data_IF_602521958729
#
_entry.id   IF_602521958729
#
_cell.length_a   1.000
_cell.length_b   1.000
_cell.length_c   1.000
_cell.angle_alpha   90.00
_cell.angle_beta   90.00
_cell.angle_gamma   90.00
#
_symmetry.space_group_name_H-M   'P 1'
#
loop_
_entity.id
_entity.type
_entity.pdbx_description
1 polymer ?
#
# COMPACT_ATOMS: atom_id res chain seq x y z
N UNK A 1 7.26 -21.90 -17.46
CA UNK A 1 6.55 -21.39 -18.87
C UNK A 1 7.36 -20.45 -19.39
N UNK A 2 7.46 -20.29 -20.53
CA UNK A 2 8.30 -19.21 -21.26
C UNK A 2 6.72 -18.07 -21.57
N UNK A 3 6.88 -17.21 -20.81
CA UNK A 3 6.06 -16.18 -20.95
C UNK A 3 6.27 -15.62 -22.32
N UNK A 4 5.00 -15.45 -23.29
CA UNK A 4 4.88 -14.99 -24.71
C UNK A 4 5.46 -13.44 -24.75
N UNK A 5 6.90 -13.21 -24.75
CA UNK A 5 7.18 -11.64 -24.92
C UNK A 5 6.08 -10.70 -25.44
N UNK A 6 5.41 -10.66 -24.44
CA UNK A 6 3.85 -9.23 -24.86
C UNK A 6 4.53 -7.87 -25.46
N UNK A 7 4.28 -8.54 -26.97
CA UNK A 7 4.79 -6.78 -27.54
C UNK A 7 3.83 -5.62 -27.28
N UNK A 8 5.10 -4.70 -26.43
CA UNK A 8 3.49 -3.17 -25.97
C UNK A 8 3.16 -2.65 -27.27
N UNK A 9 2.50 -2.07 -27.56
CA UNK A 9 2.01 -1.16 -28.49
C UNK A 9 0.78 0.25 -28.15
N UNK A 10 1.07 0.25 -26.82
CA UNK A 10 0.29 1.34 -26.03
C UNK A 10 1.16 1.50 -24.69
N UNK A 11 0.77 2.68 -24.05
CA UNK A 11 1.58 3.27 -22.92
C UNK A 11 1.52 2.32 -21.88
N UNK A 12 0.03 1.31 -21.87
CA UNK A 12 -0.44 1.04 -20.75
C UNK A 12 -0.17 -0.18 -20.64
N UNK A 13 0.64 -1.13 -22.23
CA UNK A 13 1.08 -2.04 -22.00
C UNK A 13 2.87 -2.18 -21.55
N UNK A 14 3.47 -0.86 -21.73
CA UNK A 14 4.94 -0.79 -21.41
C UNK A 14 4.61 -0.62 -19.74
N UNK A 15 3.71 0.31 -19.46
CA UNK A 15 3.07 0.68 -17.92
C UNK A 15 2.96 -0.83 -16.77
N UNK A 16 2.20 -1.57 -17.86
CA UNK A 16 1.50 -2.86 -17.15
C UNK A 16 2.72 -3.78 -17.10
N UNK A 17 4.02 -3.85 -18.23
CA UNK A 17 4.98 -4.50 -17.85
C UNK A 17 5.99 -4.02 -17.02
N UNK A 18 6.27 -2.71 -16.50
CA UNK A 18 7.05 -2.41 -15.52
C UNK A 18 6.35 -2.66 -14.09
N UNK A 19 4.63 -2.26 -13.98
CA UNK A 19 4.52 -2.34 -12.90
C UNK A 19 4.52 -4.15 -12.27
N UNK A 20 4.39 -5.15 -13.65
CA UNK A 20 4.49 -6.15 -13.03
C UNK A 20 5.91 -6.83 -12.51
N UNK A 21 7.09 -5.99 -13.07
CA UNK A 21 8.01 -6.57 -12.42
C UNK A 21 8.60 -5.54 -11.32
N UNK A 22 7.38 -5.05 -11.27
CA UNK A 22 7.55 -4.02 -9.18
C UNK A 22 6.78 -5.32 -8.52
N UNK A 23 5.77 -6.53 -9.41
CA UNK A 23 5.42 -7.32 -8.23
C UNK A 23 6.32 -7.84 -7.54
N UNK A 24 5.84 -8.40 -5.77
CA UNK A 24 6.53 -9.30 -5.36
C UNK A 24 6.72 -10.43 -6.54
N UNK A 25 7.21 -11.32 -6.56
CA UNK A 25 7.82 -12.42 -7.30
C UNK A 25 6.75 -13.77 -6.58
N UNK A 26 5.90 -14.35 -7.46
CA UNK A 26 4.93 -15.41 -6.95
C UNK A 26 5.95 -16.44 -5.93
N UNK A 27 6.75 -16.68 -6.02
CA UNK A 27 8.02 -17.76 -4.71
C UNK A 27 8.24 -17.06 -4.05
N UNK A 28 8.01 -15.83 -3.70
CA UNK A 28 8.17 -14.83 -2.67
C UNK A 28 6.95 -14.65 -1.72
N UNK A 29 5.83 -14.71 -2.33
CA UNK A 29 4.55 -14.68 -1.83
C UNK A 29 4.36 -15.59 -1.10
N UNK A 30 4.48 -16.87 -1.90
CA UNK A 30 4.58 -18.12 -1.33
C UNK A 30 5.42 -18.24 0.29
N UNK A 31 6.71 -18.23 -0.10
CA UNK A 31 7.78 -17.84 0.60
C UNK A 31 7.02 -17.31 2.35
N UNK A 32 6.47 -16.45 1.64
CA UNK A 32 6.22 -14.93 3.13
C UNK A 32 5.11 -15.83 3.78
N UNK A 33 4.04 -16.09 2.90
CA UNK A 33 2.85 -17.23 3.38
C UNK A 33 3.53 -18.34 4.23
N UNK A 34 4.12 -19.27 3.94
CA UNK A 34 4.57 -20.11 4.66
C UNK A 34 4.99 -20.23 6.11
N UNK A 35 5.59 -18.66 6.28
CA UNK A 35 6.65 -18.44 6.82
C UNK A 35 5.55 -17.65 8.44
N UNK A 36 4.98 -16.90 7.70
CA UNK A 36 3.35 -16.00 8.35
C UNK A 36 2.36 -17.37 8.89
N UNK A 37 2.52 -18.40 8.19
CA UNK A 37 1.71 -19.92 8.62
C UNK A 37 2.34 -20.26 9.61
N UNK A 38 3.31 -20.76 9.35
CA UNK A 38 4.22 -21.53 10.18
C UNK A 38 4.23 -20.61 11.74
N UNK A 39 4.53 -19.52 11.68
CA UNK A 39 4.39 -18.72 13.12
C UNK A 39 3.04 -18.62 13.31
N UNK A 40 1.76 -18.73 13.05
CA UNK A 40 0.46 -18.68 13.11
C UNK A 40 0.76 -20.09 13.98
N UNK A 41 0.59 -21.28 13.29
CA UNK A 41 0.88 -23.19 14.13
C UNK A 41 1.28 -22.76 15.51
N UNK A 42 2.92 -22.03 15.12
CA UNK A 42 3.65 -22.20 16.60
C UNK A 42 3.07 -21.53 17.81
N UNK A 43 2.19 -20.33 17.45
CA UNK A 43 1.54 -19.52 18.29
C UNK A 43 0.06 -20.51 19.03
N UNK A 44 -0.37 -20.94 18.14
CA UNK A 44 -2.00 -21.85 18.07
C UNK A 44 -1.06 -23.42 18.84
N UNK A 45 -0.05 -23.98 19.20
CA UNK A 45 0.16 -25.09 19.83
C UNK A 45 -0.03 -25.22 20.97
N UNK A 46 0.00 -26.52 21.45
CA UNK A 46 -0.32 -26.65 22.60
C UNK A 46 0.44 -26.08 23.62
N UNK A 47 1.78 -25.82 23.62
CA UNK A 47 3.00 -25.70 24.38
C UNK A 47 2.92 -24.03 24.16
N UNK A 48 2.44 -23.11 23.50
CA UNK A 48 2.47 -21.71 23.26
C UNK A 48 1.58 -21.37 24.62
N UNK A 49 2.35 -20.48 25.39
CA UNK A 49 1.24 -19.65 26.33
C UNK A 49 -0.02 -18.93 25.42
N UNK A 50 0.36 -18.37 24.63
CA UNK A 50 -1.39 -18.17 24.15
C UNK A 50 -1.99 -18.84 23.12
N UNK A 51 -1.82 -20.23 23.45
CA UNK A 51 -3.00 -21.43 22.68
C UNK A 51 -4.68 -21.01 23.71
N UNK A 52 -4.26 -20.59 24.20
CA UNK A 52 -5.53 -20.37 26.14
C UNK A 52 -6.35 -19.65 24.87
N UNK A 53 -5.95 -18.28 24.05
CA UNK A 53 -6.26 -17.37 23.31
C UNK A 53 -7.07 -17.17 22.46
N UNK A 54 -7.14 -18.83 21.34
CA UNK A 54 -6.75 -18.64 20.39
C UNK A 54 -6.51 -18.09 19.42
N UNK A 55 -5.15 -17.80 19.01
CA UNK A 55 -4.32 -16.90 18.28
C UNK A 55 -4.33 -17.33 16.76
N UNK A 56 -4.64 -16.09 16.33
CA UNK A 56 -5.03 -16.02 14.81
C UNK A 56 -3.77 -14.75 13.71
N UNK A 57 -3.05 -15.29 13.29
CA UNK A 57 -2.35 -14.55 12.82
C UNK A 57 -2.76 -13.52 10.90
N UNK A 58 -2.78 -12.82 10.73
CA UNK A 58 -3.29 -12.25 9.39
C UNK A 58 -2.47 -11.36 8.85
N UNK A 59 -2.04 -11.29 7.56
CA UNK A 59 -1.16 -10.11 6.92
C UNK A 59 -2.12 -8.94 6.84
N UNK A 60 -1.70 -7.54 7.03
CA UNK A 60 -2.11 -6.83 6.74
C UNK A 60 -0.81 -5.90 5.70
N UNK A 61 -1.72 -4.30 5.73
CA UNK A 61 -0.76 -3.38 4.66
C UNK A 61 -0.48 -3.68 3.44
N UNK A 62 0.48 -3.78 3.09
CA UNK A 62 0.73 -3.50 1.62
C UNK A 62 0.61 -5.05 0.78
N UNK A 63 0.77 -6.53 1.83
CA UNK A 63 0.15 -7.43 1.51
C UNK A 63 -1.13 -7.73 1.09
N UNK A 64 -1.72 -7.48 2.08
CA UNK A 64 -3.64 -7.66 2.02
C UNK A 64 -3.86 -6.31 0.72
N UNK A 65 -3.50 -5.34 0.72
CA UNK A 65 -3.83 -4.49 -0.59
C UNK A 65 -3.60 -4.65 -1.80
N UNK A 66 -2.93 -5.77 -2.18
CA UNK A 66 -1.86 -6.04 -3.09
C UNK A 66 -1.33 -4.91 -3.35
N UNK A 67 -0.49 -3.92 -2.94
CA UNK A 67 -0.12 -3.13 -3.17
C UNK A 67 2.32 -3.59 -3.20
N UNK A 68 1.97 -4.52 -2.56
CA UNK A 68 3.59 -4.65 -2.05
C UNK A 68 4.63 -4.46 -3.41
N UNK A 69 5.52 -4.22 -3.27
CA UNK A 69 6.46 -3.39 -4.18
C UNK A 69 8.03 -3.88 -3.73
N UNK A 70 8.79 -4.44 -5.26
CA UNK A 70 9.56 -5.07 -4.84
C UNK A 70 11.11 -4.07 -4.28
N UNK A 71 12.03 -4.25 -3.56
CA UNK A 71 12.97 -3.28 -3.03
C UNK A 71 13.73 -2.88 -3.94
N UNK A 72 14.19 -1.67 -3.66
CA UNK A 72 14.93 -0.83 -4.63
C UNK A 72 16.01 -1.76 -4.68
N UNK A 73 16.91 -1.99 -3.32
CA UNK A 73 18.09 -2.97 -3.80
C UNK A 73 18.09 -4.08 -3.18
N UNK A 74 18.73 -5.28 -3.35
CA UNK A 74 18.66 -6.64 -2.68
C UNK A 74 19.25 -6.98 -1.26
N UNK A 75 19.57 -5.52 -0.94
CA UNK A 75 20.14 -5.04 0.67
C UNK A 75 18.51 -4.81 1.56
N UNK A 76 17.88 -4.58 0.34
CA UNK A 76 16.43 -4.13 1.62
C UNK A 76 15.42 -5.17 1.27
N UNK A 77 14.55 -5.37 2.67
CA UNK A 77 13.38 -6.34 2.66
C UNK A 77 12.14 -6.03 2.16
N UNK A 78 11.16 -7.41 1.93
CA UNK A 78 9.81 -7.42 1.77
C UNK A 78 9.51 -7.07 2.90
N UNK A 79 8.30 -6.31 3.70
CA UNK A 79 8.05 -5.48 4.56
C UNK A 79 6.30 -6.39 4.76
N UNK A 80 6.48 -7.28 5.81
CA UNK A 80 4.95 -8.18 5.67
C UNK A 80 4.33 -7.69 6.97
N UNK A 81 3.65 -7.19 7.29
CA UNK A 81 2.62 -6.93 8.22
C UNK A 81 1.88 -7.44 8.80
N UNK A 82 1.43 -8.05 9.67
CA UNK A 82 1.17 -9.51 10.45
C UNK A 82 0.11 -8.80 11.96
N UNK A 83 -0.96 -9.05 11.88
CA UNK A 83 -1.91 -8.91 13.45
C UNK A 83 -1.64 -10.16 13.71
N UNK A 84 -1.79 -10.19 15.10
CA UNK A 84 -1.70 -11.04 15.91
C UNK A 84 -2.69 -10.78 17.02
N UNK A 85 -4.32 -11.09 16.54
CA UNK A 85 -4.99 -11.64 16.87
C UNK A 85 -5.52 -12.25 18.32
N UNK A 86 -5.71 -11.94 19.47
CA UNK A 86 -5.79 -12.89 20.46
C UNK A 86 -7.45 -12.55 21.01
N UNK A 87 -8.40 -13.83 21.15
CA UNK A 87 -8.98 -13.69 21.60
C UNK A 87 -9.51 -13.54 23.32
N UNK A 88 -9.06 -12.59 23.71
CA UNK A 88 -9.26 -11.90 24.87
C UNK A 88 -10.02 -10.58 25.09
N UNK A 89 -9.87 -10.13 26.07
CA UNK A 89 -10.16 -8.92 26.35
C UNK A 89 -9.55 -7.67 27.52
N UNK A 90 -10.00 -6.44 27.35
CA UNK A 90 -9.01 -5.66 28.21
C UNK A 90 -8.60 -5.56 29.61
N UNK A 91 -9.44 -6.45 30.33
CA UNK A 91 -9.49 -7.10 31.68
C UNK A 91 -8.78 -7.61 31.58
N UNK A 92 -8.43 -8.86 30.77
CA UNK A 92 -7.32 -9.71 31.30
C UNK A 92 -5.89 -9.03 30.99
N UNK A 93 -5.78 -8.21 30.32
CA UNK A 93 -4.37 -7.51 29.16
C UNK A 93 -3.99 -6.07 29.79
N UNK A 94 -3.35 -5.73 30.05
CA UNK A 94 -2.59 -4.36 29.87
C UNK A 94 -1.96 -4.45 28.39
N UNK A 95 -1.84 -3.38 27.68
CA UNK A 95 -0.82 -3.25 26.52
C UNK A 95 0.52 -3.48 26.57
N UNK A 96 1.07 -3.34 27.72
CA UNK A 96 2.24 -4.19 28.20
C UNK A 96 2.34 -5.45 28.06
N UNK A 97 1.67 -6.11 29.09
CA UNK A 97 1.55 -7.59 29.13
C UNK A 97 0.99 -8.36 28.42
N UNK A 98 0.08 -7.89 27.05
CA UNK A 98 -0.66 -8.76 25.59
C UNK A 98 1.12 -8.55 25.00
N UNK A 99 1.72 -7.14 24.70
CA UNK A 99 3.39 -7.54 24.18
C UNK A 99 4.02 -8.13 24.53
N UNK A 100 4.23 -8.11 25.57
CA UNK A 100 5.47 -9.35 26.63
C UNK A 100 5.25 -10.25 26.13
N UNK A 101 3.70 -10.59 26.54
CA UNK A 101 3.40 -12.38 25.93
C UNK A 101 3.16 -12.35 24.64
N UNK A 102 2.88 -11.96 23.44
CA UNK A 102 3.28 -11.76 22.37
C UNK A 102 4.85 -12.11 21.95
N UNK A 103 5.39 -11.24 22.49
CA UNK A 103 6.74 -11.19 22.61
C UNK A 103 7.80 -12.34 22.96
N UNK A 104 7.56 -13.01 24.33
CA UNK A 104 7.99 -14.48 24.59
C UNK A 104 7.78 -15.37 23.68
N UNK A 105 6.77 -15.65 22.74
CA UNK A 105 6.29 -16.57 21.91
C UNK A 105 6.62 -16.48 20.86
N UNK A 106 7.37 -14.79 20.22
CA UNK A 106 8.15 -14.61 18.99
C UNK A 106 9.74 -15.06 19.54
N UNK A 107 10.11 -14.62 20.54
CA UNK A 107 11.41 -15.27 20.91
C UNK A 107 11.66 -16.53 20.91
N UNK A 108 10.50 -17.19 21.65
CA UNK A 108 10.67 -18.37 21.32
C UNK A 108 10.91 -19.46 19.64
N UNK A 109 10.02 -19.02 19.25
CA UNK A 109 9.81 -19.01 17.50
C UNK A 109 11.50 -19.03 17.37
N UNK A 110 11.90 -17.79 17.32
CA UNK A 110 12.70 -17.24 16.50
C UNK A 110 14.60 -18.38 17.09
N UNK A 111 14.22 -18.47 18.64
CA UNK A 111 15.18 -19.13 19.00
C UNK A 111 14.97 -21.03 18.38
N UNK A 112 13.41 -21.33 18.36
CA UNK A 112 13.34 -22.46 18.03
C UNK A 112 14.08 -23.29 16.46
N UNK A 113 13.99 -21.84 15.52
CA UNK A 113 14.29 -21.71 14.03
C UNK A 113 15.86 -21.45 13.73
N UNK A 114 16.12 -21.65 14.50
CA UNK A 114 17.72 -20.74 14.27
C UNK A 114 17.92 -19.62 13.89
N UNK A 115 17.05 -18.52 14.27
CA UNK A 115 17.14 -17.30 13.16
C UNK A 115 18.32 -16.44 13.79
N UNK A 116 19.62 -15.90 13.25
CA UNK A 116 20.38 -15.06 13.61
C UNK A 116 20.37 -13.63 14.40
N UNK A 117 19.12 -13.25 14.15
CA UNK A 117 18.69 -11.90 14.18
C UNK A 117 17.54 -12.36 15.32
N UNK A 118 18.16 -11.68 16.34
CA UNK A 118 16.66 -11.46 17.51
C UNK A 118 15.43 -10.92 17.28
N UNK A 119 14.36 -11.30 17.52
CA UNK A 119 13.19 -10.38 17.15
C UNK A 119 13.73 -8.87 18.34
N UNK A 120 13.12 -7.76 17.35
CA UNK A 120 13.38 -6.45 17.66
C UNK A 120 12.00 -6.00 18.19
N UNK A 121 11.73 -5.04 19.80
CA UNK A 121 10.52 -4.09 19.93
C UNK A 121 10.65 -3.05 19.21
N UNK A 122 9.74 -2.70 18.58
CA UNK A 122 9.16 -2.01 18.09
C UNK A 122 8.24 -0.67 18.56
N UNK A 123 7.54 0.22 18.07
CA UNK A 123 6.57 1.34 19.18
C UNK A 123 5.07 0.08 19.53
N UNK A 124 5.28 -0.63 18.24
CA UNK A 124 3.64 -1.29 18.62
C UNK A 124 4.00 -2.71 18.03
N UNK A 125 4.31 -3.39 17.23
CA UNK A 125 4.52 -4.53 16.55
C UNK A 125 6.15 -5.04 17.18
N UNK A 126 6.17 -6.12 17.06
CA UNK A 126 7.94 -6.70 17.59
C UNK A 126 7.83 -7.54 15.93
N UNK A 127 9.42 -7.23 15.92
CA UNK A 127 9.99 -7.31 14.32
C UNK A 127 10.65 -8.88 14.00
N UNK A 128 9.82 -9.56 13.25
CA UNK A 128 11.59 -10.82 12.75
C UNK A 128 12.22 -10.42 11.76
N UNK A 129 13.00 -10.31 11.99
CA UNK A 129 14.20 -10.43 10.97
C UNK A 129 14.33 -11.85 10.16
N UNK A 130 13.95 -12.25 9.07
CA UNK A 130 14.58 -13.27 8.24
C UNK A 130 16.17 -13.19 8.05
N UNK A 131 16.33 -13.97 7.63
CA UNK A 131 18.11 -14.18 6.67
C UNK A 131 17.81 -13.73 5.53
N UNK A 132 19.26 -12.87 4.98
CA UNK A 132 19.44 -12.34 3.88
C UNK A 132 18.90 -13.00 2.58
N UNK A 133 18.77 -14.44 2.54
CA UNK A 133 18.17 -14.97 1.55
C UNK A 133 16.52 -14.76 0.94
N UNK A 134 15.82 -15.01 2.10
CA UNK A 134 14.64 -14.48 2.72
C UNK A 134 14.00 -13.20 2.06
N UNK A 135 15.00 -12.39 2.24
CA UNK A 135 14.42 -10.71 1.84
C UNK A 135 13.72 -10.59 2.54
N UNK A 136 12.74 -10.49 3.45
CA UNK A 136 11.86 -9.98 4.36
C UNK A 136 12.18 -10.14 5.43
N UNK A 137 11.49 -9.07 6.51
CA UNK A 137 10.85 -9.06 8.00
C UNK A 137 9.44 -8.74 8.20
N UNK A 138 8.97 -9.49 9.47
CA UNK A 138 7.63 -9.98 9.94
C UNK A 138 7.08 -8.58 10.93
N UNK A 139 6.83 -7.92 10.63
CA UNK A 139 5.97 -7.15 11.87
C UNK A 139 4.87 -7.74 12.32
N UNK A 140 4.88 -8.25 13.55
CA UNK A 140 3.70 -9.07 14.34
C UNK A 140 2.92 -7.63 15.04
N UNK A 141 1.85 -7.45 15.03
CA UNK A 141 1.05 -6.41 16.01
C UNK A 141 0.55 -6.95 16.79
N UNK A 142 0.38 -7.12 18.16
CA UNK A 142 -0.31 -7.49 19.57
C UNK A 142 -1.39 -6.93 19.38
N UNK A 143 -2.64 -7.48 19.24
CA UNK A 143 -4.24 -7.04 19.22
C UNK A 143 -4.89 -7.76 20.31
N UNK A 144 -6.54 -7.20 20.04
CA UNK A 144 -7.42 -7.81 20.84
C UNK A 144 -8.64 -7.04 20.06
N UNK A 145 -9.60 -8.18 19.80
CA UNK A 145 -11.04 -7.99 19.09
C UNK A 145 -11.52 -6.60 19.97
N UNK A 146 -11.95 -5.62 19.44
CA UNK A 146 -12.70 -4.13 19.92
C UNK A 146 -13.72 -3.20 19.04
N UNK A 147 -14.81 -4.15 17.84
CA UNK A 147 -15.60 -3.78 17.05
C UNK A 147 -16.55 -3.40 17.79
N UNK A 148 -17.25 -3.29 19.14
CA UNK A 148 -18.07 -2.89 19.32
C UNK A 148 -17.70 -1.33 19.85
N UNK A 149 -17.07 -1.35 20.88
CA UNK A 149 -16.46 -0.04 21.10
C UNK A 149 -16.25 0.62 20.40
N UNK A 150 -15.31 0.24 18.73
CA UNK A 150 -15.02 1.09 17.89
C UNK A 150 -16.52 1.58 17.07
N UNK A 151 -17.47 1.12 17.31
CA UNK A 151 -19.05 1.41 16.60
C UNK A 151 -19.12 2.43 17.52
N UNK A 152 -19.82 2.50 19.21
CA UNK A 152 -19.70 3.47 19.81
C UNK A 152 -18.98 5.11 19.18
N UNK A 153 -17.93 4.82 19.07
CA UNK A 153 -16.42 5.99 19.35
C UNK A 153 -17.01 6.56 17.90
N UNK A 154 -17.31 5.66 16.32
CA UNK A 154 -17.47 6.61 15.95
C UNK A 154 -18.70 7.00 15.65
N UNK A 155 -19.85 6.67 16.49
CA UNK A 155 -21.11 6.91 16.94
C UNK A 155 -20.90 8.35 17.60
N UNK A 156 -20.43 8.84 18.33
CA UNK A 156 -20.07 9.75 19.37
C UNK A 156 -19.42 10.59 18.59
N UNK A 157 -18.17 10.60 17.69
CA UNK A 157 -18.32 11.56 16.70
C UNK A 157 -19.03 11.64 15.71
N UNK A 158 -20.16 11.35 15.11
CA UNK A 158 -21.15 11.27 14.47
C UNK A 158 -21.22 10.65 13.05
N UNK A 159 -20.61 9.62 12.65
CA UNK A 159 -20.26 8.66 11.77
C UNK A 159 -20.87 7.49 12.28
N UNK A 160 -22.80 7.94 11.95
CA UNK A 160 -23.57 7.12 12.13
C UNK A 160 -23.61 5.56 10.90
N UNK A 161 -23.59 6.06 9.82
CA UNK A 161 -23.49 5.11 8.36
C UNK A 161 -22.04 4.36 8.66
N UNK A 162 -21.42 4.61 8.97
CA UNK A 162 -19.78 4.03 8.92
C UNK A 162 -19.90 2.93 10.17
N UNK A 163 -20.58 3.41 11.15
CA UNK A 163 -20.86 2.89 12.61
C UNK A 163 -21.48 1.24 12.32
N UNK A 164 -22.19 1.80 11.72
CA UNK A 164 -23.46 0.98 11.23
C UNK A 164 -22.72 -0.08 9.83
N UNK A 165 -21.75 0.42 9.58
CA UNK A 165 -21.59 -0.30 8.22
C UNK A 165 -20.70 -1.88 8.74
N UNK A 166 -21.06 -3.25 9.18
CA UNK A 166 -20.83 -4.02 9.70
C UNK A 166 -18.87 -4.39 8.50
N UNK A 167 -19.26 -4.40 7.09
CA UNK A 167 -18.19 -4.42 6.48
C UNK A 167 -16.76 -3.83 6.53
N UNK A 168 -17.08 -2.53 7.42
CA UNK A 168 -15.77 -1.89 7.60
C UNK A 168 -15.55 -1.61 9.03
N UNK A 169 -16.61 -2.06 9.96
CA UNK A 169 -16.07 -2.05 11.43
C UNK A 169 -16.03 -3.29 12.10
N UNK A 170 -16.70 -4.46 11.58
CA UNK A 170 -16.71 -5.77 12.46
C UNK A 170 -15.41 -6.31 12.57
N UNK A 171 -14.28 -6.41 12.22
CA UNK A 171 -12.74 -6.52 12.95
C UNK A 171 -11.97 -5.75 13.07
N UNK A 172 -12.60 -4.69 13.55
CA UNK A 172 -11.58 -3.39 14.17
C UNK A 172 -11.23 -4.29 15.55
N UNK A 173 -9.84 -3.42 16.29
CA UNK A 173 -9.06 -4.11 16.79
C UNK A 173 -8.26 -3.03 17.68
N UNK A 174 -7.98 -3.99 19.07
CA UNK A 174 -7.61 -2.28 19.76
C UNK A 174 -5.66 -2.71 20.12
N UNK A 175 -5.24 -2.01 19.93
CA UNK A 175 -3.53 -2.16 19.35
C UNK A 175 -2.57 -1.80 20.47
N UNK A 176 -1.38 -2.37 20.47
CA UNK A 176 -0.54 -1.52 21.62
C UNK A 176 0.28 -0.57 21.31
N UNK A 177 0.92 0.32 22.18
CA UNK A 177 1.80 1.34 21.87
C UNK A 177 2.57 1.77 22.95
N UNK A 178 3.69 1.25 22.85
CA UNK A 178 4.39 1.20 24.43
C UNK A 178 4.82 2.70 24.52
N UNK A 179 4.58 3.83 23.90
CA UNK A 179 4.07 4.94 24.44
C UNK A 179 3.68 5.80 24.95
N UNK A 180 2.69 5.08 25.11
CA UNK A 180 1.63 5.64 25.55
C UNK A 180 1.43 5.95 27.20
N UNK A 181 1.14 6.58 28.05
CA UNK A 181 1.33 6.97 29.30
C UNK A 181 0.12 5.41 30.20
N UNK A 182 -0.48 5.19 29.71
CA UNK A 182 -1.64 4.27 29.88
C UNK A 182 -1.15 2.54 29.28
N UNK A 183 0.31 2.69 28.87
CA UNK A 183 0.75 1.59 28.33
C UNK A 183 1.08 -0.04 29.37
N UNK A 184 1.24 0.01 30.47
CA UNK A 184 1.22 -0.81 32.01
C UNK A 184 0.09 -1.16 32.73
N UNK A 185 -1.12 -0.05 32.51
CA UNK A 185 -2.49 0.52 32.97
C UNK A 185 -3.50 -0.99 32.55
N UNK A 186 -4.01 -1.83 33.81
CA UNK A 186 -5.64 -1.72 33.00
C UNK A 186 -6.44 -0.77 32.98
N UNK A 187 -7.16 -1.04 30.92
CA UNK A 187 -7.87 0.51 31.12
C UNK A 187 -8.01 -0.14 29.61
N UNK A 188 -9.48 0.80 29.94
CA UNK A 188 -9.81 0.38 28.26
C UNK A 188 -9.83 1.18 27.26
N UNK A 189 -8.95 1.86 27.39
CA UNK A 189 -8.02 3.29 26.47
C UNK A 189 -7.04 2.80 25.80
N UNK A 190 -7.24 2.10 25.10
CA UNK A 190 -6.34 1.63 24.35
C UNK A 190 -6.44 2.36 22.40
N UNK A 191 -5.19 2.53 21.80
CA UNK A 191 -5.26 2.89 20.60
C UNK A 191 -6.56 1.34 19.61
N UNK A 192 -7.11 2.32 18.90
CA UNK A 192 -8.18 1.38 17.59
C UNK A 192 -7.31 1.73 16.46
N UNK A 193 -7.39 0.26 15.97
CA UNK A 193 -7.15 0.31 14.13
C UNK A 193 -8.24 -0.56 13.92
N UNK A 194 -7.62 -0.77 12.03
CA UNK A 194 -9.28 -1.74 11.35
C UNK A 194 -8.34 -2.11 10.10
N UNK A 195 -7.31 -2.53 10.26
CA UNK A 195 -6.47 -2.69 8.94
C UNK A 195 -7.73 -3.17 7.68
N UNK A 196 -8.63 -4.34 8.51
CA UNK A 196 -9.46 -5.21 7.15
C UNK A 196 -10.66 -4.46 7.18
N UNK A 197 -11.40 -3.26 7.91
CA UNK A 197 -11.74 -2.50 7.42
C UNK A 197 -11.34 -1.80 6.35
N UNK A 198 -9.84 -1.23 6.53
CA UNK A 198 -9.63 -0.55 5.63
C UNK A 198 -9.34 -1.22 4.06
N UNK A 199 -8.80 -2.49 3.96
CA UNK A 199 -8.75 -3.23 2.68
C UNK A 199 -10.10 -3.61 2.51
N UNK A 200 -11.11 -3.31 3.37
CA UNK A 200 -12.72 -3.60 2.36
C UNK A 200 -13.24 -2.59 2.08
N UNK A 201 -12.58 -1.38 2.54
CA UNK A 201 -12.40 0.16 1.79
C UNK A 201 -12.04 0.36 0.31
N UNK A 202 -10.54 -0.13 0.39
CA UNK A 202 -9.57 0.39 -0.26
C UNK A 202 -10.56 -1.04 -1.90
N UNK A 203 -10.65 -2.14 -1.16
CA UNK A 203 -11.84 -3.15 -2.11
C UNK A 203 -13.09 -2.31 -2.86
N UNK A 204 -13.89 -1.66 -2.16
CA UNK A 204 -14.60 -1.12 -2.81
C UNK A 204 -14.10 0.14 -3.60
N UNK A 205 -12.69 1.02 -3.73
CA UNK A 205 -12.69 1.82 -4.55
C UNK A 205 -12.47 1.14 -5.84
N UNK A 206 -12.27 -0.08 -5.86
CA UNK A 206 -11.73 -0.57 -6.91
C UNK A 206 -12.50 -2.28 -7.66
N UNK A 207 -14.05 -1.73 -7.00
CA UNK A 207 -14.78 -3.15 -7.48
C UNK A 207 -15.64 -3.18 -8.30
N UNK A 208 -15.25 -2.41 -9.45
CA UNK A 208 -15.63 -2.90 -11.07
C UNK A 208 -14.27 -3.42 -11.53
N UNK A 209 -13.14 -2.62 -11.63
CA UNK A 209 -12.49 -3.29 -12.22
C UNK A 209 -11.53 -4.38 -12.03
N UNK A 210 -11.96 -4.80 -10.61
CA UNK A 210 -11.10 -6.22 -9.94
C UNK A 210 -12.36 -7.27 -10.39
N UNK A 211 -13.63 -7.11 -10.28
CA UNK A 211 -14.84 -8.16 -10.76
C UNK A 211 -14.59 -8.43 -12.59
N UNK A 212 -13.87 -6.75 -12.84
CA UNK A 212 -13.95 -7.24 -14.24
C UNK A 212 -12.43 -8.52 -14.67
N UNK A 213 -11.12 -8.20 -13.73
CA UNK A 213 -9.86 -9.09 -14.19
C UNK A 213 -10.12 -9.97 -13.39
N UNK A 214 -10.83 -10.52 -12.40
CA UNK A 214 -11.37 -12.06 -12.41
C UNK A 214 -12.26 -12.70 -13.58
N UNK A 215 -12.87 -12.11 -13.86
CA UNK A 215 -13.74 -12.13 -15.19
C UNK A 215 -12.57 -13.16 -16.15
N UNK A 216 -12.23 -11.90 -16.66
CA UNK A 216 -10.69 -12.07 -17.48
C UNK A 216 -9.88 -13.24 -17.01
N UNK A 217 -9.92 -13.40 -16.33
CA UNK A 217 -8.92 -14.90 -15.71
C UNK A 217 -9.80 -16.04 -15.43
N UNK A 218 -10.80 -15.76 -15.10
CA UNK A 218 -11.53 -17.40 -15.37
C UNK A 218 -11.45 -17.56 -16.16
N UNK A 219 -11.89 -17.07 -17.95
CA UNK A 219 -11.82 -17.11 -18.98
C UNK A 219 -10.55 -17.40 -19.69
N UNK A 220 -9.32 -17.18 -19.17
CA UNK A 220 -8.15 -17.28 -19.69
C UNK A 220 -7.90 -18.55 -18.94
N UNK A 221 -7.98 -19.08 -17.74
CA UNK A 221 -8.04 -20.34 -17.10
C UNK A 221 -8.52 -21.42 -17.39
N UNK A 222 -10.08 -21.29 -18.10
CA UNK A 222 -10.78 -21.87 -18.95
C UNK A 222 -11.88 -23.03 -17.63
N UNK A 223 -10.99 -22.17 -16.28
CA UNK A 223 -11.96 -22.82 -14.76
C UNK A 223 -12.88 -22.44 -15.01
N UNK A 224 -14.10 -22.86 -14.82
CA UNK A 224 -15.43 -23.70 -14.54
C UNK A 224 -16.14 -22.88 -12.79
N UNK A 225 -15.21 -22.38 -12.90
CA UNK A 225 -14.82 -21.23 -11.04
C UNK A 225 -16.20 -20.12 -10.58
N UNK A 226 -16.94 -20.46 -9.98
CA UNK A 226 -17.42 -19.21 -9.91
C UNK A 226 -15.98 -17.93 -9.78
N UNK A 227 -16.73 -16.26 -10.32
CA UNK A 227 -15.90 -15.67 -10.48
C UNK A 227 -15.38 -15.25 -8.97
N UNK A 228 -16.08 -15.43 -8.01
CA UNK A 228 -16.13 -15.39 -6.55
C UNK A 228 -15.41 -15.98 -5.88
N UNK A 229 -14.43 -17.28 -6.74
CA UNK A 229 -13.79 -18.46 -6.04
C UNK A 229 -12.35 -17.70 -6.30
N UNK A 230 -12.19 -16.89 -7.68
CA UNK A 230 -10.50 -16.53 -7.79
C UNK A 230 -10.18 -15.64 -6.40
N UNK A 231 -9.00 -15.71 -6.09
CA UNK A 231 -8.63 -14.49 -5.14
C UNK A 231 -7.65 -13.92 -5.21
N UNK A 232 -8.08 -12.43 -4.65
CA UNK A 232 -8.06 -11.42 -4.78
C UNK A 232 -6.29 -11.04 -5.45
N UNK A 233 -5.68 -11.60 -4.45
CA UNK A 233 -4.22 -11.54 -4.77
C UNK A 233 -3.68 -11.67 -5.88
N UNK A 234 -4.56 -13.00 -6.67
CA UNK A 234 -4.08 -13.42 -8.01
C UNK A 234 -4.34 -12.65 -9.12
N UNK A 235 -4.60 -11.16 -9.16
CA UNK A 235 -5.43 -10.32 -10.27
C UNK A 235 -4.98 -9.19 -9.30
N UNK A 236 -4.88 -8.13 -10.61
CA UNK A 236 -4.20 -6.70 -9.80
C UNK A 236 -5.35 -5.60 -10.87
N UNK A 237 -5.35 -4.74 -10.09
CA UNK A 237 -6.43 -4.07 -10.72
C UNK A 237 -5.74 -2.53 -11.47
N UNK A 238 -5.94 -1.93 -11.93
CA UNK A 238 -5.17 -0.44 -12.44
C UNK A 238 -5.02 0.67 -11.37
N UNK A 239 -5.64 0.84 -10.10
CA UNK A 239 -5.26 1.18 -9.03
C UNK A 239 -4.16 0.92 -8.20
N UNK A 240 -4.08 -0.45 -8.09
CA UNK A 240 -3.12 -0.92 -7.60
C UNK A 240 -1.75 -0.74 -8.32
N UNK A 241 -1.99 -1.33 -9.87
CA UNK A 241 -0.59 -1.26 -10.57
C UNK A 241 -0.10 0.70 -10.44
N UNK A 242 -1.07 1.41 -10.66
CA UNK A 242 -1.05 2.77 -10.82
C UNK A 242 -0.57 3.23 -8.84
N UNK A 243 -0.84 2.66 -8.46
CA UNK A 243 0.10 2.87 -6.51
C UNK A 243 1.26 2.38 -6.91
N UNK A 244 1.60 1.12 -7.36
CA UNK A 244 2.78 0.75 -6.96
C UNK A 244 3.64 1.36 -8.16
N UNK A 245 3.46 1.72 -8.92
CA UNK A 245 4.19 2.77 -9.67
C UNK A 245 4.68 3.99 -8.98
N UNK A 246 3.43 4.86 -8.49
CA UNK A 246 3.42 5.75 -7.57
C UNK A 246 4.64 5.97 -5.99
N UNK A 247 4.27 4.51 -5.53
CA UNK A 247 5.43 4.25 -4.66
C UNK A 247 6.83 3.98 -5.10
N UNK A 248 6.98 2.72 -6.30
CA UNK A 248 8.79 2.70 -7.01
C UNK A 248 8.97 4.56 -7.55
N UNK A 249 7.86 5.55 -7.62
CA UNK A 249 8.65 6.60 -8.03
C UNK A 249 8.87 7.16 -6.59
N UNK A 250 7.83 7.02 -5.80
CA UNK A 250 8.78 7.58 -4.41
C UNK A 250 10.10 7.16 -3.98
N UNK A 251 10.20 6.23 -4.07
CA UNK A 251 11.23 5.35 -3.36
C UNK A 251 12.55 5.26 -4.36
N UNK A 252 12.30 5.77 -5.74
CA UNK A 252 13.68 6.35 -6.30
C UNK A 252 14.05 7.76 -6.44
N UNK A 253 13.09 8.54 -5.88
CA UNK A 253 13.28 9.96 -5.84
C UNK A 253 13.85 10.01 -4.23
N UNK A 254 13.23 9.42 -3.63
CA UNK A 254 14.23 9.58 -2.03
C UNK A 254 14.98 8.34 -1.78
N UNK A 255 15.84 7.70 -2.20
CA UNK A 255 16.33 6.89 -2.01
C UNK A 255 17.55 7.12 -1.42
N UNK A 256 18.04 8.16 -1.03
CA UNK A 256 18.75 8.81 -0.32
C UNK A 256 18.09 9.76 1.45
N UNK A 257 17.15 9.56 0.87
CA UNK A 257 16.52 10.19 2.04
C UNK A 257 15.34 9.38 2.71
N UNK A 258 15.41 7.96 3.67
CA UNK A 258 14.25 7.36 3.76
C UNK A 258 13.48 7.79 5.08
N UNK A 259 13.69 8.52 5.50
CA UNK A 259 13.18 9.07 6.77
C UNK A 259 11.84 10.13 6.63
N UNK A 260 12.45 10.84 5.73
CA UNK A 260 11.06 11.95 5.33
C UNK A 260 10.33 11.71 3.85
N UNK A 261 10.57 10.40 3.04
CA UNK A 261 9.29 10.44 2.32
C UNK A 261 8.41 10.12 2.37
N UNK A 262 7.56 10.31 1.65
CA UNK A 262 5.82 10.35 1.83
C UNK A 262 5.89 8.93 1.74
N UNK A 263 4.85 8.76 3.14
CA UNK A 263 5.11 7.38 3.24
C UNK A 263 3.58 6.45 2.84
N UNK A 264 3.44 5.43 2.45
CA UNK A 264 3.00 4.53 1.54
C UNK A 264 1.08 4.76 1.61
N UNK A 265 1.28 5.03 3.34
CA UNK A 265 -0.65 4.86 3.16
C UNK A 265 -1.23 6.15 3.10
N UNK A 266 -0.02 7.51 2.93
CA UNK A 266 -1.07 8.83 2.59
C UNK A 266 -1.09 8.65 1.14
N UNK A 267 -0.40 8.22 0.19
CA UNK A 267 -0.11 7.89 -1.46
C UNK A 267 -1.18 6.81 -1.96
N UNK A 268 -1.21 5.39 -0.74
CA UNK A 268 -2.67 4.84 -1.26
C UNK A 268 -4.22 5.37 -0.89
N UNK A 269 -3.88 5.79 0.14
CA UNK A 269 -5.25 6.45 1.04
C UNK A 269 -5.88 7.67 -0.28
N UNK A 270 -4.58 8.69 -0.72
CA UNK A 270 -5.28 9.56 -1.19
C UNK A 270 -5.62 9.61 -3.23
N UNK A 271 -4.91 8.25 -3.39
CA UNK A 271 -4.75 7.63 -4.74
C UNK A 271 -6.07 6.94 -4.81
N UNK A 272 -6.89 6.06 -3.92
CA UNK A 272 -8.04 5.29 -3.72
C UNK A 272 -8.95 6.36 -3.81
N UNK A 273 -8.87 7.66 -2.62
CA UNK A 273 -9.94 8.57 -2.92
C UNK A 273 -10.19 8.81 -4.58
N UNK A 274 -8.86 8.94 -5.24
CA UNK A 274 -9.09 10.24 -6.42
C UNK A 274 -9.38 8.83 -7.78
N UNK A 275 -9.47 8.17 -7.34
CA UNK A 275 -9.67 6.90 -9.04
C UNK A 275 -11.53 6.36 -8.68
N UNK A 276 -11.36 6.25 -10.01
CA UNK A 276 -12.69 6.46 -10.45
C UNK A 276 -12.75 5.19 -11.84
N UNK A 277 -12.77 3.78 -10.87
CA UNK A 277 -12.77 2.31 -11.86
C UNK A 277 -12.01 2.96 -13.14
N UNK A 278 -11.15 3.68 -13.32
CA UNK A 278 -10.53 3.61 -14.89
C UNK A 278 -9.81 2.43 -15.15
N UNK A 279 -10.39 1.89 -16.62
CA UNK A 279 -10.24 0.40 -16.49
C UNK A 279 -8.37 0.00 -16.93
N UNK A 280 -7.68 1.26 -17.55
CA UNK A 280 -5.95 1.49 -17.65
C UNK A 280 -5.50 2.03 -16.40
N UNK A 281 -4.14 1.39 -16.75
CA UNK A 281 -3.41 2.30 -15.70
C UNK A 281 -2.61 3.47 -15.75
N UNK A 282 -2.75 4.21 -17.55
CA UNK A 282 -2.62 5.53 -17.61
C UNK A 282 -3.63 6.02 -17.57
N UNK A 283 -5.05 5.74 -17.49
CA UNK A 283 -6.08 6.65 -17.22
C UNK A 283 -6.33 6.55 -15.83
N UNK A 284 -6.18 5.27 -14.64
CA UNK A 284 -5.69 5.88 -13.89
C UNK A 284 -4.91 6.54 -12.89
N UNK A 285 -3.64 6.73 -13.49
CA UNK A 285 -2.38 7.88 -13.29
C UNK A 285 -3.06 9.18 -13.69
N UNK A 286 -3.55 9.51 -14.53
CA UNK A 286 -3.78 10.59 -15.02
C UNK A 286 -5.50 10.87 -14.03
N UNK A 287 -6.10 10.21 -13.55
CA UNK A 287 -7.35 10.66 -12.46
C UNK A 287 -6.29 11.15 -11.44
N UNK A 288 -5.87 10.23 -10.82
CA UNK A 288 -5.24 10.16 -9.50
C UNK A 288 -4.17 11.27 -9.54
N UNK A 289 -3.32 11.56 -10.04
CA UNK A 289 -2.53 12.76 -10.02
C UNK A 289 -3.52 13.84 -10.50
N UNK A 290 -4.00 14.14 -10.83
CA UNK A 290 -5.16 15.45 -10.92
C UNK A 290 -5.87 15.52 -10.18
N UNK A 291 -6.29 14.11 -9.18
CA UNK A 291 -7.43 14.86 -8.11
C UNK A 291 -6.74 14.78 -6.50
N UNK A 292 -5.76 13.67 -6.21
CA UNK A 292 -5.57 13.36 -4.81
C UNK A 292 -5.35 14.04 -3.92
N UNK A 293 -4.42 15.17 -4.32
CA UNK A 293 -4.01 16.44 -3.31
C UNK A 293 -5.85 16.98 -2.97
N UNK A 294 -6.90 16.91 -3.48
CA UNK A 294 -8.25 17.46 -3.13
C UNK A 294 -8.79 16.71 -2.08
N UNK A 295 -8.23 15.43 -1.88
CA UNK A 295 -8.52 14.98 -0.43
C UNK A 295 -7.90 15.01 1.43
N UNK A 296 -6.76 16.09 1.05
CA UNK A 296 -6.49 16.91 1.69
C UNK A 296 -7.23 17.93 2.37
N UNK A 297 -7.55 18.00 3.74
CA UNK A 297 -8.41 18.62 4.03
C UNK A 297 -7.66 19.76 5.00
N UNK A 298 -8.16 20.84 5.42
CA UNK A 298 -7.45 21.77 6.05
C UNK A 298 -8.59 21.91 7.46
N UNK A 299 -9.11 20.95 8.16
CA UNK A 299 -9.98 21.85 9.24
C UNK A 299 -8.78 22.74 10.26
N UNK A 300 -9.19 23.78 10.33
CA UNK A 300 -8.96 24.94 11.43
C UNK A 300 -7.03 25.31 10.97
N UNK A 301 -6.99 24.86 9.15
CA UNK A 301 -6.00 25.25 8.81
C UNK A 301 -4.75 23.98 8.53
N UNK A 302 -4.97 23.01 9.43
CA UNK A 302 -3.56 21.61 9.89
C UNK A 302 -4.03 20.77 8.73
N UNK A 303 -3.34 20.24 7.80
CA UNK A 303 -3.16 19.01 7.45
C UNK A 303 -4.10 18.09 7.39
N UNK A 304 -5.22 17.74 7.02
CA UNK A 304 -5.69 16.33 7.49
C UNK A 304 -6.28 15.47 6.67
N UNK A 305 -5.75 13.83 6.78
CA UNK A 305 -5.97 13.01 5.84
C UNK A 305 -6.56 11.86 6.86
N UNK A 306 -8.07 12.19 6.80
CA UNK A 306 -8.78 11.37 6.95
C UNK A 306 -8.27 9.72 6.86
N UNK A 307 -8.03 8.66 7.96
CA UNK A 307 -8.85 7.36 8.02
C UNK A 307 -10.20 6.97 7.12
N UNK A 308 -10.16 6.66 5.88
CA UNK A 308 -11.80 6.08 5.71
C UNK A 308 -12.81 5.58 6.59
N UNK A 309 -11.93 4.69 7.37
CA UNK A 309 -12.75 3.92 8.21
C UNK A 309 -12.76 3.92 9.58
N UNK A 310 -11.84 5.27 9.91
CA UNK A 310 -11.90 5.93 11.13
C UNK A 310 -11.48 7.92 11.09
N UNK A 311 -12.22 8.31 10.76
CA UNK A 311 -12.24 9.46 10.50
C UNK A 311 -11.43 10.76 11.72
N UNK A 312 -11.84 10.03 12.60
CA UNK A 312 -11.08 10.90 14.18
C UNK A 312 -9.28 10.61 13.77
N UNK A 313 -8.81 9.78 13.35
CA UNK A 313 -7.48 9.11 12.52
C UNK A 313 -6.85 10.04 11.52
N UNK A 314 -6.24 11.02 11.75
CA UNK A 314 -5.12 11.48 10.43
C UNK A 314 -4.04 10.98 10.10
N UNK A 315 -3.71 10.29 8.81
CA UNK A 315 -2.35 10.61 8.36
C UNK A 315 -1.66 11.05 7.89
N UNK A 316 -1.79 12.36 7.84
CA UNK A 316 -1.12 13.75 7.79
C UNK A 316 -0.27 14.24 9.41
N UNK A 317 -0.72 13.18 10.75
CA UNK A 317 -0.30 13.55 12.17
C UNK A 317 0.92 14.10 11.98
N UNK A 318 2.05 13.45 11.35
CA UNK A 318 3.14 14.09 11.52
C UNK A 318 4.10 15.29 10.52
N UNK A 319 3.10 15.37 9.95
CA UNK A 319 3.16 16.82 9.09
C UNK A 319 3.75 18.28 9.66
N UNK A 320 2.76 18.44 10.55
CA UNK A 320 2.73 19.03 12.17
C UNK A 320 3.97 19.57 12.74
N UNK A 321 4.44 18.33 12.95
CA UNK A 321 5.20 17.57 13.66
C UNK A 321 7.10 17.77 13.18
N UNK A 322 6.82 17.43 11.99
CA UNK A 322 7.76 17.52 11.05
C UNK A 322 7.65 17.97 9.40
N UNK A 323 7.59 19.57 9.49
CA UNK A 323 7.23 19.98 8.25
C UNK A 323 7.70 19.60 6.65
N UNK A 324 8.98 19.43 7.19
CA UNK A 324 9.81 18.30 6.01
C UNK A 324 8.97 17.26 4.93
N UNK A 325 8.26 16.74 5.99
CA UNK A 325 7.76 15.49 5.40
C UNK A 325 6.64 16.22 4.43
N UNK A 326 5.61 16.98 4.99
CA UNK A 326 4.64 17.73 4.08
C UNK A 326 5.50 18.33 2.61
N UNK A 327 6.21 18.98 2.61
CA UNK A 327 7.04 19.58 1.93
C UNK A 327 7.52 18.27 1.08
N UNK A 328 8.06 17.56 1.17
CA UNK A 328 8.55 16.11 0.44
C UNK A 328 7.51 15.61 0.07
N UNK A 329 6.09 15.54 0.46
CA UNK A 329 4.97 14.98 -0.58
C UNK A 329 4.58 16.13 -1.42
N UNK A 330 4.68 17.28 -1.12
CA UNK A 330 4.20 18.28 -2.64
C UNK A 330 5.16 18.14 -3.40
N UNK A 331 6.45 18.21 -3.16
CA UNK A 331 8.38 17.59 -3.93
C UNK A 331 7.37 17.00 -5.13
N UNK A 332 6.94 15.73 -4.43
CA UNK A 332 7.16 14.56 -5.06
C UNK A 332 5.88 14.50 -5.89
N UNK A 333 4.86 15.21 -5.23
CA UNK A 333 3.52 14.92 -6.00
C UNK A 333 3.72 15.62 -7.26
N UNK A 334 4.12 16.96 -7.21
CA UNK A 334 4.67 17.74 -8.38
C UNK A 334 5.30 17.41 -9.81
N UNK A 335 6.34 16.61 -9.31
CA UNK A 335 7.27 15.59 -10.05
C UNK A 335 6.71 14.29 -10.53
N UNK A 336 6.15 13.86 -10.03
CA UNK A 336 5.39 12.65 -10.27
C UNK A 336 4.29 12.97 -11.30
N UNK A 337 3.32 14.34 -11.58
CA UNK A 337 2.74 14.88 -12.11
C UNK A 337 3.16 15.64 -13.32
N UNK A 338 4.30 15.93 -13.15
CA UNK A 338 5.24 16.47 -14.60
C UNK A 338 5.50 15.26 -15.32
N UNK A 339 6.55 13.96 -14.57
CA UNK A 339 7.04 13.18 -15.59
C UNK A 339 5.93 11.87 -16.01
N UNK A 340 5.08 12.08 -15.36
CA UNK A 340 4.02 10.71 -15.98
C UNK A 340 2.88 11.35 -17.18
N UNK A 341 2.62 12.98 -16.59
CA UNK A 341 2.36 14.00 -18.03
C UNK A 341 2.98 14.31 -19.04
N UNK A 342 4.41 14.03 -19.08
CA UNK A 342 5.34 14.11 -20.21
C UNK A 342 5.19 12.62 -21.11
N UNK A 343 5.46 11.57 -20.02
CA UNK A 343 5.26 10.34 -20.65
C UNK A 343 4.26 10.24 -21.82
N UNK A 344 2.67 9.88 -20.90
CA UNK A 344 1.54 9.63 -21.34
C UNK A 344 0.75 11.03 -22.34
N UNK A 345 1.34 12.41 -22.51
CA UNK A 345 0.79 12.85 -23.29
C UNK A 345 1.57 13.65 -24.02
N UNK A 346 2.85 14.23 -24.22
CA UNK A 346 3.65 14.37 -24.95
C UNK A 346 4.95 13.06 -25.51
N UNK A 347 5.37 12.01 -25.08
CA UNK A 347 5.51 10.94 -26.07
C UNK A 347 4.86 9.97 -26.61
N UNK A 348 5.55 9.57 -27.44
CA UNK A 348 4.70 7.98 -27.70
C UNK A 348 5.28 6.80 -26.73
N UNK A 349 4.62 5.88 -26.71
CA UNK A 349 4.68 4.73 -26.02
C UNK A 349 6.24 4.29 -25.74
N UNK A 350 6.79 3.98 -27.35
CA UNK A 350 8.10 3.53 -27.02
C UNK A 350 8.82 4.38 -26.75
N UNK A 351 8.72 5.71 -26.09
CA UNK A 351 9.71 6.59 -26.01
C UNK A 351 9.56 7.42 -24.65
N UNK A 352 9.85 6.61 -23.43
CA UNK A 352 9.36 7.16 -22.16
C UNK A 352 11.32 7.80 -21.76
N UNK A 353 10.74 8.90 -21.69
CA UNK A 353 11.79 9.87 -21.03
C UNK A 353 12.39 9.74 -19.67
N UNK A 354 13.74 10.05 -20.06
CA UNK A 354 15.20 9.29 -18.97
C UNK A 354 14.68 9.75 -17.49
N UNK A 355 14.15 11.22 -17.23
CA UNK A 355 13.64 11.69 -16.22
C UNK A 355 12.55 10.43 -15.29
N UNK A 356 11.39 10.02 -16.13
CA UNK A 356 10.66 9.22 -15.71
C UNK A 356 11.51 7.69 -15.56
N UNK A 357 12.15 7.46 -16.04
CA UNK A 357 13.19 6.18 -16.37
C UNK A 357 13.70 6.00 -14.79
N UNK A 358 14.62 7.44 -14.53
CA UNK A 358 15.26 7.32 -13.79
C UNK A 358 15.05 7.50 -12.08
N UNK A 359 13.31 7.62 -12.03
CA UNK A 359 12.25 7.77 -10.84
C UNK A 359 11.80 6.45 -10.65
N UNK A 360 11.68 5.54 -12.19
CA UNK A 360 10.78 4.02 -11.58
C UNK A 360 12.04 3.05 -11.52
N UNK A 361 13.80 3.18 -11.49
CA UNK A 361 14.68 2.58 -11.80
C UNK A 361 15.13 2.63 -13.28
N UNK A 362 15.85 2.94 -13.58
CA UNK A 362 16.55 3.30 -14.91
C UNK A 362 16.80 2.12 -15.35
N UNK A 363 17.52 0.82 -14.62
CA UNK A 363 18.15 -0.31 -15.49
C UNK A 363 16.82 -1.75 -15.38
N UNK A 364 16.21 -1.35 -14.82
CA UNK A 364 14.54 -2.15 -14.60
C UNK A 364 13.61 -1.87 -15.93
N UNK A 365 13.51 -0.31 -16.07
CA UNK A 365 12.75 -0.11 -17.02
C UNK A 365 13.59 -0.22 -18.63
N UNK A 366 14.89 -0.12 -18.43
CA UNK A 366 15.70 -0.36 -19.86
C UNK A 366 15.52 -1.78 -19.73
N UNK A 367 15.57 -2.36 -19.27
CA UNK A 367 15.70 -3.78 -19.81
C UNK A 367 14.51 -4.61 -20.09
N UNK A 368 12.85 -3.73 -19.39
CA UNK A 368 11.98 -4.25 -19.93
C UNK A 368 11.26 -3.38 -21.10
N UNK A 369 11.93 -2.07 -21.63
CA UNK A 369 11.99 -1.28 -23.15
C UNK A 369 12.17 -2.08 -24.03
N UNK A 370 13.79 -2.65 -23.85
CA UNK A 370 14.35 -3.24 -24.36
C UNK A 370 13.58 -4.86 -25.05
N UNK A 371 13.02 -5.28 -23.92
CA UNK A 371 12.19 -6.73 -24.35
C UNK A 371 11.18 -6.57 -24.92
N UNK A 372 10.77 -5.48 -24.63
CA UNK A 372 8.89 -5.65 -25.26
C UNK A 372 8.32 -4.70 -26.52
N UNK A 373 9.19 -3.40 -26.68
CA UNK A 373 9.79 -2.82 -27.95
C UNK A 373 10.14 -3.42 -28.88
N UNK A 374 9.53 -3.68 -30.43
CA UNK A 374 10.41 -4.35 -31.11
C UNK A 374 11.31 -3.56 -32.05
N UNK A 375 12.16 -4.18 -33.01
CA UNK A 375 13.25 -3.62 -33.28
C UNK A 375 12.92 -2.31 -34.20
N UNK A 376 11.77 -3.02 -35.10
CA UNK A 376 11.36 -2.34 -36.14
C UNK A 376 10.80 -0.41 -35.89
N UNK A 377 10.24 -0.65 -34.30
CA UNK A 377 9.25 0.50 -34.04
C UNK A 377 10.50 1.17 -33.48
N UNK A 378 11.59 0.64 -32.86
CA UNK A 378 12.51 1.16 -31.92
C UNK A 378 13.43 2.16 -33.12
N UNK A 379 13.31 2.67 -34.33
CA UNK A 379 13.56 3.46 -35.30
C UNK A 379 14.24 4.80 -35.04
N UNK A 380 15.42 5.54 -35.00
CA UNK A 380 15.89 6.96 -34.09
C UNK A 380 14.57 7.61 -34.84
N UNK A 381 14.11 7.95 -33.99
CA UNK A 381 13.37 9.48 -34.16
C UNK A 381 14.86 10.66 -33.94
N UNK A 382 14.84 10.92 -35.59
CA UNK A 382 15.46 12.51 -35.34
C UNK A 382 14.64 13.48 -34.39
N UNK A 383 15.39 12.61 -32.51
CA UNK A 383 15.39 14.00 -31.67
C UNK A 383 16.24 15.32 -32.51
N UNK A 384 16.05 16.20 -32.70
CA UNK A 384 15.97 17.82 -32.59
C UNK A 384 15.78 17.90 -31.40
N UNK A 385 17.09 17.30 -30.59
CA UNK A 385 17.28 17.95 -29.35
C UNK A 385 16.30 19.06 -28.81
N UNK A 386 15.02 18.79 -28.20
CA UNK A 386 13.83 20.49 -28.18
C UNK A 386 14.87 20.44 -26.79
N UNK A 387 15.06 21.42 -26.44
CA UNK A 387 15.72 22.01 -25.06
C UNK A 387 14.80 21.56 -24.04
N UNK A 388 15.27 21.18 -22.97
CA UNK A 388 14.54 21.11 -22.04
C UNK A 388 13.23 22.05 -21.05
N UNK A 389 13.63 23.26 -21.93
CA UNK A 389 12.75 23.90 -22.21
C UNK A 389 11.37 23.80 -22.80
N UNK A 390 11.86 23.59 -23.76
CA UNK A 390 10.10 22.99 -24.93
C UNK A 390 8.94 21.77 -24.05
N UNK A 391 10.00 20.83 -23.63
CA UNK A 391 9.36 19.90 -23.07
C UNK A 391 9.38 20.33 -21.44
N UNK A 392 9.99 20.87 -20.82
CA UNK A 392 9.22 21.75 -19.36
C UNK A 392 8.03 22.49 -20.17
N UNK A 393 7.92 23.56 -21.03
CA UNK A 393 6.26 23.95 -21.41
C UNK A 393 5.33 23.41 -21.68
N UNK A 394 5.96 22.22 -22.79
CA UNK A 394 4.69 21.15 -22.72
C UNK A 394 3.95 20.26 -21.28
N UNK A 395 5.03 20.32 -20.67
CA UNK A 395 4.25 19.52 -19.19
C UNK A 395 3.73 20.57 -18.58
N UNK A 396 3.91 21.72 -18.55
CA UNK A 396 3.62 23.09 -17.81
C UNK A 396 2.73 23.08 -18.44
N UNK A 397 2.16 23.42 -19.70
CA UNK A 397 0.34 23.34 -20.29
C UNK A 397 -0.21 22.30 -20.04
N UNK A 398 0.52 20.82 -20.00
CA UNK A 398 -0.39 19.70 -19.70
C UNK A 398 -0.84 19.39 -18.27
N UNK A 399 0.20 20.21 -17.36
CA UNK A 399 -0.24 20.52 -15.80
C UNK A 399 -1.15 21.31 -15.17
N UNK A 400 -1.21 22.49 -16.12
CA UNK A 400 -2.26 23.70 -16.29
C UNK A 400 -3.07 23.33 -16.29
N UNK A 401 -3.27 22.68 -17.74
CA UNK A 401 -4.84 22.03 -18.59
C UNK A 401 -5.76 20.86 -17.32
N UNK A 402 -4.48 20.63 -16.95
CA UNK A 402 -5.42 19.49 -15.54
C UNK A 402 -5.59 20.10 -14.62
N UNK A 403 -5.12 21.36 -14.14
CA UNK A 403 -5.59 22.53 -13.50
C UNK A 403 -6.78 23.24 -12.96
N UNK A 404 -6.76 23.18 -14.46
CA UNK A 404 -7.78 24.42 -15.12
C UNK A 404 -9.36 23.81 -15.25
N UNK A 405 -9.21 22.10 -15.66
CA UNK A 405 -10.17 21.74 -15.60
C UNK A 405 -11.29 21.41 -14.53
N UNK A 406 -11.01 21.59 -13.68
CA UNK A 406 -11.49 21.31 -12.40
C UNK A 406 -13.21 21.96 -12.08
N UNK A 407 -13.86 21.01 -12.74
CA UNK A 407 -15.06 21.15 -12.05
C UNK A 407 -15.25 20.66 -10.34
N UNK A 408 -15.85 21.96 -9.94
CA UNK A 408 -15.99 21.41 -8.07
C UNK A 408 -16.85 20.43 -8.22
N UNK A 409 -16.41 19.54 -7.93
CA UNK A 409 -17.39 18.26 -7.39
C UNK A 409 -17.37 18.31 -5.84
N UNK A 410 -18.46 18.36 -5.54
CA UNK A 410 -19.16 18.71 -4.11
C UNK A 410 -18.30 17.83 -3.25
N UNK A 411 -18.06 18.21 -1.90
CA UNK A 411 -17.66 17.23 -1.06
C UNK A 411 -18.79 16.42 -0.68
N UNK A 412 -18.72 14.93 -0.51
CA UNK A 412 -19.53 13.84 -0.36
C UNK A 412 -19.75 14.53 1.23
N UNK A 413 -20.29 15.48 1.98
CA UNK A 413 -20.49 15.39 3.00
C UNK A 413 -21.76 16.18 3.16
N UNK A 414 -23.22 15.66 2.74
CA UNK A 414 -24.61 16.83 3.58
C UNK A 414 -25.51 15.76 3.32
N UNK A 415 -26.20 15.23 4.59
CA UNK A 415 -27.65 14.59 5.20
C UNK A 415 -27.38 13.58 5.88
#
# INVERSE_FOLDING_TARGET
>A
MTAHKKIARTHDDVLEEIAAALDIPPSKFEEAKERYEALGAWLDSPESTLSAYDPTITPQGSFLLGTVTRPLTEAEEYDVDLVCLLKASKTDFTQKSLKETVGVEIRAYARAHDMEKKPEEGRRCWTLHYADDAQFHMDVLPALPDAQRYRVILEQHGHRDLARNSSFTGQAIAITDNTLPQYDRLTDDWPQSNPMGYAAWFRSRMAVQLTEQKKATAQRQLVTASVDDIPDHQVRTPLQRAIQLLKRHRDCMFADDDEHKPISIIITTLAAHAYDNEPTIAGALQTILKNMDRYIEYPSGEAWIANPVNPAENFADKWAEEPKKRENFLQWLARARTDFALYLRANRFDQMPDVLKENLGIDLVDQILSAVIPAAVAAPAIVKAASNTNDVLRAEAAVDEIRRTGTQSKPWAKS
#
